data_IF_858073265853
#
_entry.id   IF_858073265853
#
_cell.length_a   1.000
_cell.length_b   1.000
_cell.length_c   1.000
_cell.angle_alpha   90.00
_cell.angle_beta   90.00
_cell.angle_gamma   90.00
#
_symmetry.space_group_name_H-M   'P 1'
#
loop_
_entity.id
_entity.type
_entity.pdbx_description
1 polymer ?
#
# COMPACT_ATOMS: atom_id res chain seq x y z
N UNK A 1 -1.83 -3.80 -4.98
CA UNK A 1 -0.94 -4.20 -6.33
C UNK A 1 -2.09 -5.31 -6.75
N UNK A 2 -2.47 -4.91 -8.38
CA UNK A 2 -3.32 -5.62 -8.92
C UNK A 2 -2.62 -6.86 -10.10
N UNK A 3 -3.23 -8.36 -10.13
CA UNK A 3 -3.33 -8.90 -11.19
C UNK A 3 -3.79 -8.71 -12.56
N UNK A 4 -4.67 -7.73 -12.10
CA UNK A 4 -5.22 -7.58 -13.46
C UNK A 4 -6.67 -8.42 -13.61
N UNK A 5 -6.78 -9.23 -13.03
CA UNK A 5 -7.79 -10.71 -12.85
C UNK A 5 -8.97 -10.61 -12.07
N UNK A 6 -8.84 -9.66 -11.08
CA UNK A 6 -9.81 -9.36 -9.74
C UNK A 6 -8.85 -9.27 -8.59
N UNK A 7 -7.56 -9.63 -8.32
CA UNK A 7 -7.27 -9.63 -7.01
C UNK A 7 -6.18 -8.10 -6.51
N UNK A 8 -6.53 -8.06 -5.68
CA UNK A 8 -5.91 -6.95 -5.17
C UNK A 8 -4.79 -6.71 -3.95
N UNK A 9 -4.32 -7.03 -3.49
CA UNK A 9 -3.24 -7.15 -2.35
C UNK A 9 -2.59 -5.96 -2.46
N UNK A 10 -3.16 -5.62 -0.98
CA UNK A 10 -3.20 -3.61 -0.33
C UNK A 10 -2.94 -3.61 1.36
N UNK A 11 -2.14 -2.86 1.54
CA UNK A 11 -2.54 -2.53 3.09
C UNK A 11 -2.95 -1.01 2.80
N UNK A 12 -4.26 -1.59 3.97
CA UNK A 12 -5.04 -0.14 3.88
C UNK A 12 -4.78 0.24 5.56
N UNK A 13 -5.02 1.86 5.03
CA UNK A 13 -5.08 2.66 6.43
C UNK A 13 -6.61 3.02 6.45
N UNK A 14 -7.23 2.67 7.52
CA UNK A 14 -8.95 2.65 7.35
C UNK A 14 -9.24 3.92 8.58
N UNK A 15 -9.96 4.55 8.46
CA UNK A 15 -10.65 5.61 9.55
C UNK A 15 -12.08 5.43 8.95
N UNK A 16 -12.82 5.11 10.19
CA UNK A 16 -14.11 4.66 10.30
C UNK A 16 -14.93 5.06 11.27
N UNK A 17 -16.47 5.46 11.63
CA UNK A 17 -16.58 5.94 12.69
C UNK A 17 -16.75 5.18 14.02
N UNK A 18 -15.90 3.90 13.62
CA UNK A 18 -15.63 3.03 14.69
C UNK A 18 -14.73 2.27 14.14
N UNK A 19 -13.26 2.29 15.06
CA UNK A 19 -12.09 1.32 14.68
C UNK A 19 -11.81 0.69 16.08
N UNK A 20 -12.67 -0.07 16.62
CA UNK A 20 -12.34 -0.84 17.83
C UNK A 20 -11.99 -1.97 17.31
N UNK A 21 -12.08 -2.73 16.10
CA UNK A 21 -11.62 -3.75 15.55
C UNK A 21 -10.22 -3.74 15.83
N UNK A 22 -9.45 -2.65 15.49
CA UNK A 22 -7.75 -3.28 15.58
C UNK A 22 -7.50 -2.22 16.86
N UNK A 23 -8.09 -2.10 17.86
CA UNK A 23 -8.20 -0.74 19.03
C UNK A 23 -7.68 0.43 19.05
N UNK A 24 -7.98 1.47 18.01
CA UNK A 24 -7.27 2.45 17.47
C UNK A 24 -8.55 3.41 19.00
N UNK A 25 -7.65 4.01 19.26
CA UNK A 25 -8.22 5.83 20.15
C UNK A 25 -9.17 6.50 19.08
N UNK A 26 -10.02 7.24 19.30
CA UNK A 26 -9.89 9.16 18.95
C UNK A 26 -8.41 9.19 18.43
N UNK A 27 -8.84 9.60 16.71
CA UNK A 27 -7.63 10.01 16.24
C UNK A 27 -6.47 9.38 15.63
N UNK A 28 -7.05 7.99 16.04
CA UNK A 28 -5.90 6.95 15.23
C UNK A 28 -6.51 6.31 13.81
N UNK A 29 -6.00 5.66 13.16
CA UNK A 29 -6.22 5.35 12.24
C UNK A 29 -6.07 3.58 12.64
N UNK A 30 -6.88 2.64 11.72
CA UNK A 30 -6.40 1.39 12.13
C UNK A 30 -5.58 0.69 10.25
N UNK A 31 -4.33 -0.39 10.60
CA UNK A 31 -4.05 -0.61 9.80
C UNK A 31 -4.33 -2.09 9.55
N UNK A 32 -3.59 -2.20 8.78
CA UNK A 32 -4.02 -4.34 8.65
C UNK A 32 -3.72 -3.86 6.78
N UNK A 33 -2.74 -5.26 6.84
CA UNK A 33 -2.32 -6.43 5.58
C UNK A 33 -3.44 -7.26 5.01
N UNK A 34 -4.08 -6.71 4.08
CA UNK A 34 -5.28 -7.57 3.03
C UNK A 34 -4.92 -7.32 1.72
N UNK A 35 -6.31 -8.62 0.98
CA UNK A 35 -6.27 -9.35 -0.23
C UNK A 35 -7.81 -9.26 -0.97
N UNK A 36 -8.07 -8.43 -1.40
CA UNK A 36 -9.51 -8.22 -1.83
C UNK A 36 -9.61 -9.22 -3.21
N UNK A 37 -10.58 -10.08 -3.91
CA UNK A 37 -11.10 -10.77 -4.92
C UNK A 37 -12.53 -11.05 -4.66
N UNK A 38 -12.54 -11.95 -5.75
CA UNK A 38 -13.84 -12.63 -5.75
C UNK A 38 -14.42 -13.30 -4.47
N UNK A 39 -13.81 -13.58 -3.55
CA UNK A 39 -13.76 -14.49 -2.44
C UNK A 39 -14.36 -13.57 -1.53
N UNK A 40 -14.32 -11.80 -1.84
CA UNK A 40 -14.41 -11.07 -0.59
C UNK A 40 -12.82 -10.09 -0.34
N UNK A 41 -12.62 -9.85 0.82
CA UNK A 41 -11.49 -9.19 1.72
C UNK A 41 -10.90 -10.22 2.53
N UNK A 42 -9.57 -10.74 2.83
CA UNK A 42 -8.88 -11.33 3.50
C UNK A 42 -8.08 -10.78 4.10
N UNK A 43 -8.33 -10.48 5.49
CA UNK A 43 -7.45 -9.49 6.08
C UNK A 43 -6.17 -10.08 7.31
N UNK A 44 -5.08 -9.44 7.51
CA UNK A 44 -4.40 -9.85 8.45
C UNK A 44 -4.62 -9.33 9.32
N UNK A 45 -4.31 -9.33 10.78
CA UNK A 45 -4.73 -8.89 12.43
C UNK A 45 -4.01 -7.20 12.01
N UNK A 46 -5.30 -6.27 12.39
CA UNK A 46 -5.11 -5.02 12.40
C UNK A 46 -4.73 -4.43 13.70
N UNK A 47 -3.84 -3.44 13.65
CA UNK A 47 -3.71 -2.34 14.79
C UNK A 47 -3.73 -0.88 14.50
N UNK A 48 -3.90 -0.30 15.70
CA UNK A 48 -3.94 1.16 15.75
C UNK A 48 -2.08 1.50 15.14
N UNK A 49 -2.69 3.17 14.43
CA UNK A 49 -1.51 3.84 14.37
C UNK A 49 -2.12 4.96 14.46
N UNK A 50 -0.92 6.01 14.56
CA UNK A 50 -1.20 7.54 15.17
C UNK A 50 -0.49 8.39 13.71
N UNK A 51 -1.55 9.38 13.43
CA UNK A 51 -0.92 10.24 12.28
C UNK A 51 0.62 10.75 12.19
N UNK A 52 1.40 10.16 13.11
CA UNK A 52 2.91 10.45 13.29
C UNK A 52 3.22 9.46 13.16
N UNK A 53 3.15 8.50 13.27
CA UNK A 53 4.15 6.95 12.69
C UNK A 53 4.34 7.07 11.66
N UNK A 54 5.24 6.74 11.27
CA UNK A 54 5.66 6.21 9.97
C UNK A 54 5.43 4.40 9.57
N UNK A 55 4.28 3.97 8.90
CA UNK A 55 4.29 2.86 8.76
C UNK A 55 5.15 2.12 7.16
N UNK A 56 6.04 1.00 7.15
CA UNK A 56 6.62 0.66 6.45
C UNK A 56 5.80 -0.84 5.91
N UNK A 57 5.94 -0.79 4.60
CA UNK A 57 4.98 -1.73 3.99
C UNK A 57 5.63 -2.53 2.58
N UNK A 58 5.80 -3.64 3.29
CA UNK A 58 6.76 -4.58 2.31
C UNK A 58 6.14 -5.79 1.89
N UNK A 59 6.05 -5.84 0.68
CA UNK A 59 5.49 -6.85 -0.23
C UNK A 59 6.29 -7.91 -0.99
N UNK A 60 6.12 -9.15 -0.95
CA UNK A 60 7.22 -10.55 -1.60
C UNK A 60 5.80 -11.18 -2.19
N UNK A 61 6.46 -11.80 -3.19
CA UNK A 61 6.33 -13.13 -3.73
C UNK A 61 7.14 -13.99 -3.43
N UNK A 62 6.77 -15.12 -3.13
CA UNK A 62 7.54 -16.49 -3.14
C UNK A 62 6.91 -17.09 -4.00
N UNK A 63 8.18 -17.55 -5.09
CA UNK A 63 7.50 -18.34 -5.99
C UNK A 63 7.86 -19.93 -5.88
N UNK A 64 8.51 -20.24 -4.55
CA UNK A 64 8.23 -21.68 -4.37
C UNK A 64 6.38 -22.28 -3.86
N UNK A 65 6.16 -21.21 -3.02
CA UNK A 65 4.18 -21.35 -2.63
C UNK A 65 3.60 -19.95 -3.12
N UNK A 66 3.66 -19.97 -3.73
CA UNK A 66 2.84 -19.50 -4.96
C UNK A 66 2.31 -17.90 -3.78
N UNK A 67 2.68 -17.70 -3.01
CA UNK A 67 2.01 -16.85 -1.79
C UNK A 67 2.85 -15.58 -2.01
N UNK A 68 1.71 -14.19 -2.07
CA UNK A 68 2.13 -13.29 -1.44
C UNK A 68 2.35 -12.96 -0.10
N UNK A 69 3.41 -12.36 0.37
CA UNK A 69 3.39 -11.90 2.03
C UNK A 69 3.56 -10.18 2.19
N UNK A 70 3.03 -9.91 2.73
CA UNK A 70 2.26 -8.46 3.47
C UNK A 70 2.83 -8.65 4.83
N UNK A 71 4.15 -7.41 5.16
CA UNK A 71 4.30 -7.50 6.84
C UNK A 71 4.78 -5.44 6.64
N UNK A 72 3.60 -5.61 7.35
CA UNK A 72 3.37 -3.96 7.95
C UNK A 72 4.21 -3.48 9.49
N UNK A 73 5.02 -2.47 9.68
CA UNK A 73 5.58 -2.23 10.44
C UNK A 73 5.49 -1.05 11.07
N UNK A 74 5.63 -0.53 12.33
CA UNK A 74 6.22 1.01 12.42
C UNK A 74 7.50 0.89 12.10
N UNK A 75 7.86 1.84 11.07
CA UNK A 75 9.14 1.84 10.45
C UNK A 75 10.02 3.23 11.81
N UNK A 76 9.60 3.16 12.78
CA UNK A 76 9.99 4.11 13.72
C UNK A 76 10.73 2.98 14.60
N UNK A 77 9.79 2.48 15.32
CA UNK A 77 10.13 1.47 16.46
C UNK A 77 10.17 0.12 16.28
N UNK A 78 10.03 -0.86 14.90
CA UNK A 78 10.00 -1.98 14.40
C UNK A 78 9.08 -2.83 14.73
N UNK A 79 8.32 -2.03 15.17
CA UNK A 79 6.70 -3.12 15.77
C UNK A 79 6.35 -3.61 14.91
N UNK A 80 5.76 -4.78 15.00
CA UNK A 80 5.19 -5.43 13.77
C UNK A 80 3.25 -4.79 13.90
N UNK A 81 2.62 -4.35 12.54
CA UNK A 81 1.41 -3.96 12.90
C UNK A 81 0.38 -4.82 12.08
N UNK A 82 1.08 -5.69 11.37
CA UNK A 82 0.09 -6.54 10.40
C UNK A 82 1.29 -7.86 9.53
N UNK A 83 0.59 -8.38 9.60
CA UNK A 83 1.16 -9.62 8.98
C UNK A 83 0.05 -10.49 7.81
N UNK A 84 -0.08 -10.60 6.64
CA UNK A 84 -1.24 -11.71 5.89
C UNK A 84 -0.01 -12.03 4.99
N UNK A 85 -0.04 -13.73 4.70
CA UNK A 85 0.00 -14.32 3.55
C UNK A 85 -0.36 -14.76 3.00
N UNK A 86 -0.63 -14.82 1.68
CA UNK A 86 -2.12 -15.56 0.79
C UNK A 86 -1.50 -16.17 -0.69
N UNK A 87 -1.68 -16.90 -1.39
CA UNK A 87 -1.65 -17.33 -2.96
C UNK A 87 -2.48 -16.55 -3.42
N UNK A 88 -1.99 -15.69 -4.59
CA UNK A 88 -2.50 -15.17 -5.81
C UNK A 88 -1.57 -15.40 -6.76
N UNK A 89 -2.08 -14.65 -8.16
CA UNK A 89 -1.34 -14.21 -9.50
C UNK A 89 -0.25 -13.82 -9.07
N UNK A 90 0.66 -13.68 -10.45
CA UNK A 90 2.17 -12.26 -10.43
C UNK A 90 0.69 -11.22 -10.34
N UNK A 91 1.36 -10.01 -9.68
CA UNK A 91 0.80 -8.75 -9.67
C UNK A 91 1.89 -7.63 -11.08
N UNK A 92 0.56 -7.15 -12.02
CA UNK A 92 1.52 -6.69 -13.12
C UNK A 92 1.03 -5.04 -12.74
N UNK A 93 0.62 -4.31 -11.70
CA UNK A 93 0.15 -2.66 -11.29
C UNK A 93 0.50 -2.81 -9.70
N UNK A 94 1.02 -1.76 -9.66
CA UNK A 94 1.47 -1.20 -8.57
C UNK A 94 0.75 0.23 -8.61
N UNK A 95 0.67 1.07 -7.36
CA UNK A 95 -0.42 1.81 -7.35
C UNK A 95 -0.58 2.58 -5.60
N UNK A 96 -0.73 3.40 -5.69
CA UNK A 96 -1.55 4.31 -4.31
C UNK A 96 -3.06 4.80 -4.55
N UNK A 97 -3.33 5.07 -3.49
CA UNK A 97 -4.91 5.19 -3.44
C UNK A 97 -5.88 5.70 -2.16
N UNK A 98 -6.59 6.69 -2.52
CA UNK A 98 -7.51 6.73 -1.36
C UNK A 98 -8.81 6.29 -1.56
N UNK A 99 -9.32 5.42 -1.24
CA UNK A 99 -11.07 4.96 -1.29
C UNK A 99 -11.65 5.74 -0.14
N UNK A 100 -12.79 6.43 -0.83
CA UNK A 100 -13.91 6.54 -0.56
C UNK A 100 -15.10 5.98 -0.10
N UNK A 101 -15.63 5.08 1.16
CA UNK A 101 -16.53 4.95 1.31
C UNK A 101 -17.70 5.88 1.46
N UNK A 102 -18.85 5.65 0.84
CA UNK A 102 -20.42 6.31 0.89
C UNK A 102 -19.82 7.57 0.64
N UNK A 103 -20.66 8.86 1.30
CA UNK A 103 -20.80 10.09 0.62
C UNK A 103 -19.80 11.14 1.78
N UNK A 104 -18.06 10.11 1.65
CA UNK A 104 -17.23 10.85 2.25
C UNK A 104 -16.10 11.69 1.70
N UNK A 105 -15.44 12.50 2.12
CA UNK A 105 -15.31 13.97 1.30
C UNK A 105 -13.19 13.83 1.03
N UNK A 106 -13.47 12.42 1.20
CA UNK A 106 -11.86 12.20 1.13
C UNK A 106 -11.30 12.38 1.26
N UNK A 107 -9.47 12.54 1.39
CA UNK A 107 -8.74 12.35 2.57
C UNK A 107 -8.91 14.26 3.46
N UNK A 108 -8.88 13.76 4.44
CA UNK A 108 -8.63 14.96 5.49
C UNK A 108 -7.48 15.47 5.34
N UNK A 109 -6.58 15.10 5.52
CA UNK A 109 -4.97 15.23 5.40
C UNK A 109 -4.22 14.55 4.29
N UNK A 110 -2.87 15.33 3.79
CA UNK A 110 -2.21 14.88 3.11
C UNK A 110 -1.40 13.18 3.58
N UNK A 111 -1.14 12.61 2.46
CA UNK A 111 -0.59 11.47 2.38
C UNK A 111 0.66 11.49 2.13
N UNK A 112 1.64 10.84 2.11
CA UNK A 112 2.84 10.58 2.09
C UNK A 112 3.72 9.32 1.78
N UNK A 113 4.25 9.17 1.15
CA UNK A 113 4.69 7.85 0.28
C UNK A 113 6.47 8.05 0.60
N UNK A 114 7.01 7.69 1.52
CA UNK A 114 8.36 8.02 1.28
C UNK A 114 9.30 7.03 1.28
N UNK A 115 10.76 7.22 -0.04
CA UNK A 115 11.22 5.83 -0.28
C UNK A 115 10.83 4.80 -1.15
N UNK A 116 10.20 4.64 -1.31
CA UNK A 116 9.25 3.72 -2.47
C UNK A 116 10.28 2.96 -3.52
N UNK A 117 10.67 1.79 -2.89
CA UNK A 117 11.00 0.86 -4.14
C UNK A 117 10.46 -0.12 -4.31
N UNK A 118 10.41 -0.82 -5.86
CA UNK A 118 9.44 -1.04 -6.79
C UNK A 118 11.00 -1.99 -7.54
N UNK A 119 11.33 -3.71 -7.15
CA UNK A 119 11.75 -4.51 -7.49
C UNK A 119 11.13 -5.21 -8.66
N UNK A 120 11.09 -5.39 -10.13
CA UNK A 120 10.29 -6.62 -10.86
C UNK A 120 10.55 -8.05 -11.01
N UNK A 121 9.89 -8.85 -11.40
CA UNK A 121 10.48 -9.64 -12.06
C UNK A 121 11.72 -10.06 -13.27
N UNK A 122 11.40 -9.23 -13.93
CA UNK A 122 12.45 -9.50 -15.11
C UNK A 122 12.98 -7.41 -15.20
N UNK A 123 13.57 -7.13 -15.60
CA UNK A 123 14.51 -6.22 -15.75
C UNK A 123 12.81 -5.29 -16.93
N UNK A 124 12.48 -3.80 -16.87
CA UNK A 124 11.70 -3.35 -17.91
C UNK A 124 11.90 -2.15 -17.74
N UNK A 125 12.94 -1.68 -18.77
CA UNK A 125 13.12 -0.30 -18.80
C UNK A 125 12.10 0.93 -19.16
N UNK A 126 11.08 0.65 -19.11
CA UNK A 126 9.39 0.79 -19.87
C UNK A 126 8.66 1.26 -18.94
N UNK A 127 8.71 0.48 -18.21
CA UNK A 127 7.50 0.36 -16.95
C UNK A 127 7.99 1.98 -16.07
N UNK A 128 8.64 2.76 -15.92
CA UNK A 128 8.60 3.62 -15.59
C UNK A 128 7.80 5.09 -16.63
N UNK A 129 7.87 4.48 -17.75
CA UNK A 129 6.76 5.63 -18.23
C UNK A 129 5.30 5.03 -18.35
N UNK A 130 5.11 4.18 -17.74
CA UNK A 130 3.40 3.93 -17.44
C UNK A 130 2.67 4.79 -16.17
N UNK A 131 3.83 5.12 -15.66
CA UNK A 131 3.22 6.10 -14.32
C UNK A 131 2.19 7.44 -14.55
N UNK A 132 1.45 6.99 -14.06
CA UNK A 132 0.10 8.23 -14.21
C UNK A 132 -0.32 8.54 -12.55
N UNK A 133 -0.66 9.72 -12.93
CA UNK A 133 -1.68 10.63 -11.49
C UNK A 133 -2.61 11.54 -12.08
N UNK A 134 -3.10 11.79 -10.97
CA UNK A 134 -4.49 12.22 -10.78
C UNK A 134 -4.74 12.64 -9.73
N UNK A 135 -6.56 13.84 -9.69
CA UNK A 135 -6.08 14.48 -8.23
C UNK A 135 -5.04 15.11 -7.56
N UNK A 136 -4.34 16.04 -8.04
CA UNK A 136 -3.67 16.71 -7.74
C UNK A 136 -2.34 16.06 -7.17
N UNK A 137 -2.35 15.04 -6.87
CA UNK A 137 -0.70 13.92 -6.40
C UNK A 137 0.06 14.14 -7.22
N UNK A 138 1.37 14.61 -6.48
CA UNK A 138 2.52 14.83 -7.14
C UNK A 138 3.44 13.77 -6.70
N UNK A 139 4.37 13.83 -7.43
CA UNK A 139 5.72 12.73 -7.18
C UNK A 139 7.51 13.65 -7.35
N UNK A 140 8.09 12.71 -7.03
CA UNK A 140 9.44 13.12 -7.48
C UNK A 140 10.99 12.12 -7.19
N UNK A 141 11.79 12.55 -7.80
CA UNK A 141 12.97 11.26 -7.88
C UNK A 141 12.74 9.83 -8.52
N UNK A 142 11.79 9.65 -9.40
CA UNK A 142 11.60 8.45 -10.22
C UNK A 142 12.85 8.43 -11.17
N UNK A 143 13.63 7.16 -10.41
CA UNK A 143 14.73 6.43 -10.88
C UNK A 143 14.76 4.83 -11.25
N UNK A 144 15.42 4.25 -11.95
CA UNK A 144 15.92 2.76 -12.38
C UNK A 144 17.05 2.88 -12.46
N UNK A 145 17.34 1.72 -11.51
CA UNK A 145 18.50 0.77 -11.58
C UNK A 145 18.31 -0.59 -12.50
N UNK A 146 19.94 -1.42 -12.77
CA UNK A 146 19.88 -2.71 -13.18
C UNK A 146 19.21 -2.86 -14.18
N UNK A 147 18.98 -1.69 -15.30
CA UNK A 147 18.16 -1.59 -16.99
C UNK A 147 16.56 -1.96 -16.47
N UNK A 148 16.18 -1.37 -15.12
CA UNK A 148 14.48 -1.20 -14.93
C UNK A 148 14.05 -2.51 -13.90
N UNK A 149 15.21 -3.26 -13.51
CA UNK A 149 14.72 -4.27 -12.73
C UNK A 149 14.02 -3.19 -11.02
N UNK A 150 14.45 -2.47 -10.93
CA UNK A 150 14.54 -2.02 -9.49
C UNK A 150 13.97 -0.38 -9.88
N UNK A 151 12.98 0.22 -9.26
CA UNK A 151 12.41 1.70 -9.77
C UNK A 151 12.53 2.07 -7.99
N UNK A 152 12.81 3.12 -8.14
CA UNK A 152 12.66 4.15 -6.91
C UNK A 152 12.02 5.60 -7.27
N UNK A 153 11.30 5.99 -6.07
CA UNK A 153 10.51 6.62 -5.92
C UNK A 153 10.91 7.85 -4.85
N UNK A 154 11.30 8.96 -4.70
CA UNK A 154 11.68 9.77 -3.26
C UNK A 154 10.71 9.84 -2.54
N UNK A 155 9.48 10.63 -3.33
CA UNK A 155 8.16 10.96 -2.45
C UNK A 155 7.23 10.93 -3.46
N UNK A 156 5.97 10.55 -2.80
CA UNK A 156 4.62 10.63 -3.63
C UNK A 156 3.93 10.94 -2.75
N UNK A 157 3.23 12.56 -2.96
CA UNK A 157 2.45 13.54 -2.44
C UNK A 157 0.82 13.48 -2.63
N UNK A 158 0.26 12.63 -1.79
CA UNK A 158 -1.52 12.50 -2.24
C UNK A 158 -2.07 13.89 -1.12
N UNK A 159 -2.94 14.92 -1.78
CA UNK A 159 -3.22 15.85 -1.53
C UNK A 159 -4.67 15.50 -0.09
N UNK A 160 -4.73 16.44 0.38
CA UNK A 160 -5.50 16.32 1.08
C UNK A 160 -6.79 16.92 0.45
N UNK A 161 -7.98 15.80 0.05
CA UNK A 161 -9.15 16.04 -0.76
C UNK A 161 -10.57 16.74 0.03
N UNK A 162 -10.79 17.87 -0.69
CA UNK A 162 -11.89 18.45 0.55
C UNK A 162 -12.73 18.99 -0.42
#
# INVERSE_FOLDING_TARGET
MSNGTGDLIQTTLESWPSNDWCGAATGQWCVRASLFGWFGQLDGAGAAVSGTDQVLIDYGYNATSGNWTQTVTNGQTGAELSYFSYPSGLMTRWGTGTECNDDCTGTAAKQQYVNTTITLASADPNFGATLGVSQGTTYTGLTSEQGGLIWKIAEINVPSMS
#
